data_IF_026420904749
#
_entry.id   IF_026420904749
#
_cell.length_a   1.000
_cell.length_b   1.000
_cell.length_c   1.000
_cell.angle_alpha   90.00
_cell.angle_beta   90.00
_cell.angle_gamma   90.00
#
_symmetry.space_group_name_H-M   'P 1'
#
loop_
_entity.id
_entity.type
_entity.pdbx_description
1 polymer ?
#
# COMPACT_ATOMS: atom_id res chain seq x y z
N UNK A 1 -5.56 27.27 11.63
CA UNK A 1 -6.80 26.42 11.02
C UNK A 1 -6.22 26.21 9.33
N UNK A 2 -5.75 25.54 9.52
CA UNK A 2 -5.44 24.83 7.68
C UNK A 2 -6.76 25.11 6.51
N UNK A 3 -6.76 25.97 5.84
CA UNK A 3 -8.17 26.20 4.93
C UNK A 3 -7.88 25.12 4.18
N UNK A 4 -8.65 23.52 4.26
CA UNK A 4 -9.06 23.10 2.88
C UNK A 4 -9.27 23.12 2.10
N UNK A 5 -8.10 23.96 0.42
CA UNK A 5 -8.76 24.43 -0.71
C UNK A 5 -9.65 22.77 -0.82
N UNK A 6 -11.07 23.29 -1.22
CA UNK A 6 -11.70 22.55 -2.01
C UNK A 6 -11.63 22.85 -3.50
N UNK A 7 -11.37 22.49 -4.24
CA UNK A 7 -10.96 22.17 -5.63
C UNK A 7 -11.81 21.81 -6.10
N UNK A 8 -12.67 21.82 -6.85
CA UNK A 8 -13.75 20.95 -7.58
C UNK A 8 -13.20 20.39 -8.97
N UNK A 9 -13.63 19.10 -8.51
CA UNK A 9 -13.47 18.15 -9.71
C UNK A 9 -14.51 18.32 -10.38
N UNK A 10 -14.11 18.32 -11.68
CA UNK A 10 -15.24 17.41 -12.62
C UNK A 10 -15.06 16.29 -13.05
N UNK A 11 -16.33 15.61 -12.59
CA UNK A 11 -16.32 14.05 -13.21
C UNK A 11 -16.72 13.62 -14.26
N UNK A 12 -16.57 12.91 -15.00
CA UNK A 12 -17.56 11.89 -15.87
C UNK A 12 -18.82 11.76 -15.55
N UNK A 13 -19.67 12.26 -16.51
CA UNK A 13 -20.90 12.08 -15.82
C UNK A 13 -21.62 11.10 -15.15
N UNK A 14 -21.34 9.46 -15.87
CA UNK A 14 -21.27 7.89 -16.02
C UNK A 14 -20.43 7.98 -14.80
N UNK A 15 -19.44 8.30 -14.38
CA UNK A 15 -18.08 7.67 -13.38
C UNK A 15 -19.06 8.57 -12.48
N UNK A 16 -19.56 9.90 -11.93
CA UNK A 16 -20.28 10.44 -10.82
C UNK A 16 -21.53 9.91 -10.50
N UNK A 17 -22.27 9.04 -11.46
CA UNK A 17 -23.43 8.53 -10.97
C UNK A 17 -23.48 7.30 -10.67
N UNK A 18 -22.07 6.44 -10.79
CA UNK A 18 -22.00 4.94 -10.23
C UNK A 18 -21.12 5.07 -9.31
N UNK A 19 -20.43 6.63 -8.43
CA UNK A 19 -19.83 6.64 -7.56
C UNK A 19 -20.88 6.92 -6.29
N UNK A 20 -21.87 8.22 -6.57
CA UNK A 20 -22.82 8.29 -5.88
C UNK A 20 -24.22 6.89 -6.07
N UNK A 21 -24.06 6.25 -6.49
CA UNK A 21 -24.83 4.51 -6.27
C UNK A 21 -23.60 4.21 -4.95
N UNK A 22 -22.77 3.94 -5.28
CA UNK A 22 -21.76 3.32 -4.30
C UNK A 22 -21.58 4.25 -2.84
N UNK A 23 -21.44 5.22 -3.01
CA UNK A 23 -21.48 6.18 -1.20
C UNK A 23 -22.89 6.42 -0.85
N UNK A 24 -24.12 5.89 -1.59
CA UNK A 24 -25.56 5.69 -1.29
C UNK A 24 -25.73 4.15 -0.31
N UNK A 25 -24.83 3.26 -0.89
CA UNK A 25 -25.10 1.72 -0.91
C UNK A 25 -24.30 1.88 0.56
N UNK A 26 -23.18 2.63 0.83
CA UNK A 26 -22.34 2.83 2.31
C UNK A 26 -22.88 3.35 3.73
N UNK A 27 -24.12 4.02 2.91
CA UNK A 27 -24.60 4.93 3.86
C UNK A 27 -23.81 6.47 3.59
N UNK A 28 -22.44 6.97 3.15
CA UNK A 28 -22.07 7.76 3.07
C UNK A 28 -22.40 9.02 1.73
N UNK A 29 -22.29 10.43 1.80
CA UNK A 29 -22.40 11.01 0.83
C UNK A 29 -20.92 10.81 -0.16
N UNK A 30 -21.38 11.23 -1.24
CA UNK A 30 -20.73 11.51 -2.36
C UNK A 30 -19.12 12.09 -2.06
N UNK A 31 -19.22 13.16 -1.47
CA UNK A 31 -17.98 13.88 -1.06
C UNK A 31 -17.19 13.02 -0.21
N UNK A 32 -17.61 12.99 0.92
CA UNK A 32 -16.68 12.06 1.75
C UNK A 32 -16.41 9.99 1.36
N UNK A 33 -17.05 9.82 0.56
CA UNK A 33 -16.82 8.69 -0.30
C UNK A 33 -15.65 8.87 -1.10
N UNK A 34 -15.73 10.15 -1.71
CA UNK A 34 -14.58 10.93 -2.93
C UNK A 34 -13.48 11.17 -1.96
N UNK A 35 -13.52 11.78 -0.85
CA UNK A 35 -12.07 12.11 -0.16
C UNK A 35 -11.68 10.75 0.61
N UNK A 36 -12.59 9.77 0.79
CA UNK A 36 -11.66 8.51 1.30
C UNK A 36 -11.02 7.72 0.29
N UNK A 37 -11.57 7.87 -0.69
CA UNK A 37 -11.27 7.02 -2.08
C UNK A 37 -9.72 7.50 -2.38
N UNK A 38 -9.75 8.89 -2.19
CA UNK A 38 -8.52 9.81 -2.69
C UNK A 38 -7.25 9.32 -1.46
N UNK A 39 -7.92 9.59 -0.46
CA UNK A 39 -6.65 9.28 0.62
C UNK A 39 -6.16 8.11 0.28
N UNK A 40 -7.55 6.94 -0.02
CA UNK A 40 -6.17 5.48 -0.03
C UNK A 40 -5.54 5.51 -0.80
N UNK A 41 -6.08 6.35 -2.21
CA UNK A 41 -5.25 6.05 -2.96
C UNK A 41 -3.79 6.92 -2.81
N UNK A 42 -4.02 7.66 -2.48
CA UNK A 42 -2.60 8.61 -1.95
C UNK A 42 -2.08 7.82 -1.01
N UNK A 43 -2.22 7.32 0.26
CA UNK A 43 -1.79 6.30 1.15
C UNK A 43 -0.85 5.12 0.22
N UNK A 44 -1.63 4.37 -0.52
CA UNK A 44 -1.09 3.07 -1.32
C UNK A 44 -0.14 3.57 -2.33
N UNK A 45 -0.30 4.93 -3.25
CA UNK A 45 1.03 5.67 -3.72
C UNK A 45 2.32 5.44 -3.13
N UNK A 46 2.54 6.14 -1.97
CA UNK A 46 3.10 6.93 -1.38
C UNK A 46 3.91 5.21 -0.66
N UNK A 47 2.92 4.40 -0.38
CA UNK A 47 3.46 2.51 -0.44
C UNK A 47 4.20 2.13 -1.59
N UNK A 48 3.68 2.39 -2.43
CA UNK A 48 4.61 2.04 -4.19
C UNK A 48 5.33 3.00 -4.14
N UNK A 49 5.76 4.02 -4.30
CA UNK A 49 7.07 4.71 -3.95
C UNK A 49 7.84 4.41 -3.26
N UNK A 50 7.85 3.99 -1.95
CA UNK A 50 8.62 3.71 -0.96
C UNK A 50 9.42 1.97 -1.59
N UNK A 51 8.39 1.54 -2.25
CA UNK A 51 8.32 -0.39 -2.25
C UNK A 51 9.92 0.07 -3.70
N UNK A 52 9.49 1.00 -4.20
CA UNK A 52 10.34 1.28 -6.05
C UNK A 52 11.32 1.99 -5.55
N UNK A 53 11.62 2.65 -4.22
CA UNK A 53 12.71 3.14 -3.93
C UNK A 53 13.45 2.17 -3.03
N UNK A 54 12.61 1.05 -2.81
CA UNK A 54 13.60 0.14 -1.33
C UNK A 54 14.49 -0.84 -2.64
N UNK A 55 13.63 -1.34 -3.72
CA UNK A 55 13.67 -1.90 -4.67
C UNK A 55 14.97 -1.27 -5.72
N UNK A 56 15.19 -0.35 -6.00
CA UNK A 56 16.46 0.16 -6.45
C UNK A 56 17.63 0.27 -5.75
N UNK A 57 17.27 0.70 -4.61
CA UNK A 57 18.71 0.83 -3.37
C UNK A 57 18.89 -0.63 -3.20
N UNK A 58 17.50 -2.04 -3.36
CA UNK A 58 18.77 -2.71 -3.10
C UNK A 58 19.16 -3.76 -4.70
N UNK A 59 18.37 -3.10 -5.53
CA UNK A 59 19.16 -3.59 -6.85
C UNK A 59 20.57 -2.92 -6.83
N UNK A 60 21.09 -1.42 -6.65
CA UNK A 60 22.05 -0.67 -6.98
C UNK A 60 23.51 -1.44 -5.98
N UNK A 61 22.67 -2.21 -4.52
CA UNK A 61 23.76 -2.70 -3.97
C UNK A 61 24.26 -3.90 -4.32
N UNK A 62 23.22 -4.66 -5.06
CA UNK A 62 23.97 -5.81 -5.74
C UNK A 62 24.50 -5.53 -7.15
N UNK A 63 24.40 -4.42 -7.81
CA UNK A 63 25.33 -4.08 -8.66
C UNK A 63 26.80 -3.32 -8.21
N UNK A 64 26.60 -3.25 -7.22
CA UNK A 64 27.98 -2.85 -6.38
C UNK A 64 28.85 -3.75 -5.96
N UNK A 65 27.98 -4.50 -5.19
CA UNK A 65 28.64 -6.15 -4.12
C UNK A 65 28.70 -7.09 -5.06
N UNK A 66 28.02 -7.41 -6.32
CA UNK A 66 28.05 -8.70 -6.90
C UNK A 66 27.53 -9.78 -6.00
N UNK A 67 27.31 -9.30 -4.87
CA UNK A 67 26.45 -10.56 -3.89
C UNK A 67 25.48 -11.36 -3.87
N UNK A 68 24.91 -11.74 -4.52
CA UNK A 68 23.44 -12.31 -4.48
C UNK A 68 23.05 -13.19 -3.52
N UNK A 69 22.51 -12.86 -2.71
CA UNK A 69 22.15 -13.85 -1.17
C UNK A 69 21.44 -15.49 -2.08
N UNK A 70 22.32 -16.58 -1.58
CA UNK A 70 21.72 -17.90 -1.80
C UNK A 70 20.71 -18.68 -1.40
N UNK A 71 20.06 -18.98 -2.57
CA UNK A 71 18.46 -19.57 -2.26
C UNK A 71 18.63 -20.28 -0.79
N UNK A 72 19.13 -21.49 -0.57
CA UNK A 72 19.80 -22.62 0.55
C UNK A 72 19.91 -21.50 1.59
N UNK A 73 20.49 -20.22 2.13
CA UNK A 73 20.12 -18.88 2.91
C UNK A 73 18.72 -18.56 3.00
N UNK A 74 18.69 -18.38 2.12
CA UNK A 74 16.94 -17.62 1.99
C UNK A 74 16.01 -18.94 2.53
N UNK A 75 15.91 -19.94 2.24
CA UNK A 75 15.23 -21.10 2.70
C UNK A 75 15.67 -21.29 3.99
N UNK A 76 16.81 -21.60 4.37
CA UNK A 76 16.80 -21.67 5.97
C UNK A 76 16.43 -20.66 6.61
N UNK A 77 16.26 -19.41 6.28
CA UNK A 77 15.91 -18.11 7.35
C UNK A 77 14.57 -18.45 7.45
N UNK A 78 13.92 -18.58 6.02
CA UNK A 78 12.64 -18.76 6.36
C UNK A 78 12.48 -19.89 7.22
N UNK A 79 12.58 -21.02 7.14
CA UNK A 79 12.59 -22.42 8.31
C UNK A 79 12.93 -21.91 9.76
N UNK A 80 13.66 -21.03 9.84
CA UNK A 80 13.75 -20.66 11.41
C UNK A 80 12.44 -19.38 11.74
N UNK A 81 12.63 -18.51 10.78
CA UNK A 81 11.35 -17.52 11.14
C UNK A 81 9.88 -18.27 11.06
N UNK A 82 9.80 -19.37 10.69
CA UNK A 82 8.48 -20.24 10.62
C UNK A 82 8.56 -20.61 12.39
N UNK A 83 9.44 -21.81 12.45
CA UNK A 83 9.62 -22.06 13.56
C UNK A 83 9.74 -21.29 15.19
N UNK A 84 10.02 -20.33 14.96
CA UNK A 84 10.21 -18.68 16.13
C UNK A 84 8.74 -18.36 15.98
N UNK A 85 8.07 -18.13 15.09
CA UNK A 85 6.74 -17.84 14.98
C UNK A 85 5.62 -18.89 15.34
N UNK A 86 5.79 -20.24 15.05
CA UNK A 86 5.16 -21.39 15.95
C UNK A 86 5.37 -21.45 17.16
N UNK A 87 6.94 -21.24 17.60
CA UNK A 87 6.90 -21.17 19.16
C UNK A 87 5.97 -20.60 19.84
N UNK A 88 6.05 -18.95 19.48
CA UNK A 88 5.62 -17.47 20.07
C UNK A 88 4.09 -17.59 19.84
N UNK A 89 3.86 -19.11 19.07
CA UNK A 89 2.02 -18.77 18.96
C UNK A 89 1.56 -19.80 20.00
N UNK A 90 2.50 -20.91 20.03
CA UNK A 90 2.37 -22.12 21.17
C UNK A 90 2.46 -21.59 22.60
N UNK A 91 2.96 -20.30 23.03
CA UNK A 91 3.13 -20.07 24.24
C UNK A 91 2.25 -18.91 24.57
N UNK A 92 1.09 -18.76 23.89
CA UNK A 92 -0.25 -17.81 24.10
C UNK A 92 -1.06 -18.85 24.33
#
# INVERSE_FOLDING_TARGET
MSTVKADSLELDPDLGSRLAELAAREGTSLAEFAERVLRAYADEAERTDVEAVDDEKRWQAYLQSRHAVPFEAVRQRLGMLRDEARAKSARR
#
